data_IF_337716347683
#
_entry.id   IF_337716347683
#
_cell.length_a   1.000
_cell.length_b   1.000
_cell.length_c   1.000
_cell.angle_alpha   90.00
_cell.angle_beta   90.00
_cell.angle_gamma   90.00
#
_symmetry.space_group_name_H-M   'P 1'
#
loop_
_entity.id
_entity.type
_entity.pdbx_description
1 polymer ?
#
# COMPACT_ATOMS: atom_id res chain seq x y z
N UNK A 1 11.37 10.51 -28.53
CA UNK A 1 10.66 11.96 -27.63
C UNK A 1 10.68 11.78 -26.61
N UNK A 2 10.76 13.02 -26.01
CA UNK A 2 11.29 13.31 -25.12
C UNK A 2 10.59 12.71 -24.12
N UNK A 3 11.06 12.26 -22.56
CA UNK A 3 10.51 10.98 -21.85
C UNK A 3 9.13 11.55 -21.12
N UNK A 4 8.76 13.03 -21.39
CA UNK A 4 7.59 14.04 -20.96
C UNK A 4 7.96 14.27 -19.31
N UNK A 5 9.07 13.87 -18.90
CA UNK A 5 9.28 14.12 -17.04
C UNK A 5 9.69 15.69 -16.77
N UNK A 6 8.97 16.38 -15.99
CA UNK A 6 9.02 17.82 -15.62
C UNK A 6 9.92 17.62 -14.03
N UNK A 7 11.04 18.75 -14.47
CA UNK A 7 11.38 18.47 -12.70
C UNK A 7 10.86 19.12 -12.48
N UNK A 8 10.71 19.39 -11.00
CA UNK A 8 10.09 20.08 -10.29
C UNK A 8 10.97 20.63 -9.06
N UNK A 9 11.89 20.07 -8.58
CA UNK A 9 12.56 19.97 -7.21
C UNK A 9 13.95 19.42 -7.49
N UNK A 10 15.15 20.02 -6.85
CA UNK A 10 16.46 19.13 -6.86
C UNK A 10 16.64 19.31 -5.56
N UNK A 11 15.82 19.42 -4.57
CA UNK A 11 16.50 19.75 -3.37
C UNK A 11 15.12 19.22 -2.36
N UNK A 12 14.06 18.46 -3.30
CA UNK A 12 13.39 18.01 -2.40
C UNK A 12 13.60 17.29 -0.73
N UNK A 13 12.65 17.41 -0.07
CA UNK A 13 13.13 16.71 1.65
C UNK A 13 14.61 16.80 2.08
N UNK A 14 15.59 17.23 1.35
CA UNK A 14 16.78 17.21 1.67
C UNK A 14 17.31 17.03 2.74
N UNK A 15 16.62 18.49 3.79
CA UNK A 15 17.09 19.00 5.56
C UNK A 15 16.64 18.19 6.09
N UNK A 16 15.22 17.82 5.72
CA UNK A 16 13.92 17.51 6.67
C UNK A 16 14.03 15.95 7.16
N UNK A 17 14.71 15.32 6.60
CA UNK A 17 14.46 13.68 6.32
C UNK A 17 16.01 12.61 6.44
N UNK A 18 16.05 11.58 7.36
CA UNK A 18 16.90 10.96 7.25
C UNK A 18 16.66 9.77 6.45
N UNK A 19 17.33 9.37 5.93
CA UNK A 19 17.00 8.73 4.30
C UNK A 19 15.67 7.52 4.35
N UNK A 20 15.68 7.73 3.10
CA UNK A 20 14.20 6.51 3.07
C UNK A 20 12.75 7.14 2.02
N UNK A 21 12.30 7.00 0.59
CA UNK A 21 11.17 7.28 -0.08
C UNK A 21 10.32 6.97 1.44
N UNK A 22 9.36 8.21 1.92
CA UNK A 22 8.48 8.14 2.37
C UNK A 22 7.46 7.61 1.46
N UNK A 23 5.75 7.37 2.03
CA UNK A 23 5.02 7.80 1.69
C UNK A 23 4.78 9.05 1.08
N UNK A 24 4.49 9.90 0.13
CA UNK A 24 4.81 11.13 0.11
C UNK A 24 3.18 11.79 -0.69
N UNK A 25 2.63 12.62 -0.48
CA UNK A 25 1.81 13.32 -1.53
C UNK A 25 1.59 14.83 -1.83
N UNK A 26 1.50 14.86 -2.75
CA UNK A 26 1.42 16.29 -3.42
C UNK A 26 0.12 16.67 -3.53
N UNK A 27 -0.25 18.36 -3.59
CA UNK A 27 -1.36 19.14 -4.54
C UNK A 27 -1.10 20.10 -4.02
N UNK A 28 -0.68 20.72 -5.68
CA UNK A 28 -0.34 21.56 -5.93
C UNK A 28 1.19 21.75 -5.79
N UNK A 29 1.70 22.67 -4.65
CA UNK A 29 2.86 23.15 -4.32
C UNK A 29 2.66 22.85 -2.18
N UNK A 30 1.82 22.38 -1.67
CA UNK A 30 1.63 21.68 -0.12
C UNK A 30 2.22 19.99 -0.76
N UNK A 31 2.83 19.73 0.26
CA UNK A 31 3.34 18.52 0.33
C UNK A 31 3.19 17.72 2.03
N UNK A 32 2.64 16.41 1.97
CA UNK A 32 2.33 15.59 3.46
C UNK A 32 3.18 14.24 3.18
N UNK A 33 4.06 13.95 4.27
CA UNK A 33 4.56 12.20 4.50
C UNK A 33 4.79 12.05 5.16
N UNK A 34 4.09 10.57 5.63
CA UNK A 34 4.61 9.42 6.62
C UNK A 34 5.38 8.80 5.97
N UNK A 35 6.60 8.68 7.64
CA UNK A 35 7.60 8.26 7.77
C UNK A 35 7.94 6.87 7.70
N UNK A 36 8.62 6.27 7.86
CA UNK A 36 9.23 4.96 9.18
C UNK A 36 10.48 4.97 9.11
N UNK A 37 11.25 5.82 10.23
CA UNK A 37 12.09 5.67 10.64
C UNK A 37 12.75 4.96 11.97
N UNK A 38 14.25 3.61 11.47
CA UNK A 38 14.75 2.61 12.40
C UNK A 38 15.11 3.56 13.33
N UNK A 39 15.33 3.31 14.43
CA UNK A 39 15.93 3.42 15.46
C UNK A 39 17.45 3.98 15.48
N UNK A 40 17.61 5.17 15.65
CA UNK A 40 19.10 5.39 16.03
C UNK A 40 19.79 4.74 17.14
N UNK A 41 20.21 3.61 16.97
CA UNK A 41 21.08 3.22 18.11
C UNK A 41 22.23 4.12 18.52
N UNK A 42 22.08 4.92 19.52
CA UNK A 42 23.33 5.54 19.79
C UNK A 42 24.80 4.28 20.56
N UNK A 43 25.42 4.00 20.24
CA UNK A 43 26.51 2.93 21.11
C UNK A 43 27.22 4.35 22.09
N UNK A 44 27.20 4.65 23.24
CA UNK A 44 28.26 5.69 23.59
C UNK A 44 29.63 4.83 23.52
N UNK A 45 30.60 5.48 22.90
CA UNK A 45 31.87 5.11 22.87
C UNK A 45 32.53 4.67 23.67
N UNK A 46 33.05 3.30 24.02
CA UNK A 46 34.19 3.01 24.99
C UNK A 46 35.04 3.66 24.53
N UNK A 47 36.36 3.91 25.66
CA UNK A 47 37.26 4.92 25.31
C UNK A 47 38.20 3.95 24.33
N UNK A 48 38.18 3.25 23.72
CA UNK A 48 38.43 2.49 22.60
C UNK A 48 38.08 2.59 21.47
N UNK A 49 36.60 3.25 21.48
CA UNK A 49 35.73 3.32 19.86
C UNK A 49 35.90 4.40 19.19
N UNK A 50 36.84 4.52 17.81
CA UNK A 50 37.36 5.33 16.98
C UNK A 50 36.19 6.17 15.81
N UNK A 51 34.67 5.32 16.20
CA UNK A 51 33.54 5.80 15.59
C UNK A 51 32.71 6.83 15.76
N UNK A 52 32.67 7.74 14.74
CA UNK A 52 31.77 8.55 14.51
C UNK A 52 30.55 8.86 15.58
N UNK A 53 30.26 9.81 16.68
CA UNK A 53 29.24 9.96 17.64
C UNK A 53 27.80 10.37 17.02
N UNK A 54 27.00 8.96 16.88
CA UNK A 54 25.76 9.64 16.49
C UNK A 54 24.67 9.70 17.49
N UNK A 55 23.93 10.96 17.29
CA UNK A 55 23.40 11.75 18.08
C UNK A 55 22.86 10.85 19.21
N UNK A 56 22.36 11.17 20.49
CA UNK A 56 21.46 10.40 21.58
C UNK A 56 20.67 10.20 21.42
N UNK A 57 19.62 9.11 22.05
CA UNK A 57 18.61 8.50 21.47
C UNK A 57 17.45 10.07 22.11
N UNK A 58 16.63 10.43 21.40
CA UNK A 58 15.69 10.89 22.15
C UNK A 58 14.69 10.23 23.22
N UNK A 59 13.74 10.80 24.19
CA UNK A 59 12.96 10.27 24.91
C UNK A 59 11.55 9.57 24.40
N UNK A 60 11.63 9.98 23.34
CA UNK A 60 10.57 8.88 23.01
C UNK A 60 10.86 7.35 22.26
N UNK A 61 12.20 7.16 22.61
CA UNK A 61 12.75 5.82 21.90
C UNK A 61 12.74 4.95 23.72
N UNK A 62 12.90 5.42 24.75
CA UNK A 62 12.99 4.89 26.13
C UNK A 62 11.56 4.39 26.56
N UNK A 63 11.09 3.67 26.96
CA UNK A 63 10.39 2.97 28.04
C UNK A 63 10.17 4.29 29.93
N UNK A 64 9.34 4.02 29.97
CA UNK A 64 8.95 4.59 31.70
C UNK A 64 9.92 4.30 32.61
N UNK A 65 10.84 3.46 32.24
CA UNK A 65 12.04 3.22 33.07
C UNK A 65 13.31 3.58 32.51
N UNK A 66 13.22 4.41 31.53
CA UNK A 66 14.41 4.80 30.91
C UNK A 66 15.05 3.83 30.12
N UNK A 67 14.76 2.77 29.80
CA UNK A 67 15.33 1.33 28.76
C UNK A 67 15.14 1.69 27.24
N UNK A 68 16.37 1.26 27.06
CA UNK A 68 16.28 1.82 25.45
C UNK A 68 15.61 1.23 24.59
N UNK A 69 14.34 1.57 24.17
CA UNK A 69 13.63 0.54 22.81
C UNK A 69 14.17 0.51 22.21
N UNK A 70 14.38 -0.35 20.98
CA UNK A 70 14.62 -0.65 19.81
C UNK A 70 13.44 -0.58 18.93
N UNK A 71 12.72 0.70 19.21
CA UNK A 71 11.63 0.81 18.38
C UNK A 71 11.91 1.83 17.18
N UNK A 72 11.24 1.14 16.11
CA UNK A 72 11.41 2.15 14.84
C UNK A 72 9.83 3.30 15.37
N UNK A 73 10.35 4.41 14.31
CA UNK A 73 9.38 5.91 14.82
C UNK A 73 8.40 5.79 13.35
N UNK A 74 7.27 6.19 13.36
CA UNK A 74 6.26 6.82 12.60
C UNK A 74 6.48 8.70 12.79
N UNK A 75 6.38 8.96 11.67
CA UNK A 75 6.91 10.62 11.90
C UNK A 75 5.76 11.24 10.49
N UNK A 76 5.08 12.21 11.03
CA UNK A 76 3.68 12.58 9.75
C UNK A 76 4.85 14.05 9.57
N UNK A 77 4.52 14.57 8.17
CA UNK A 77 5.48 15.64 8.09
C UNK A 77 4.99 16.59 7.23
N UNK A 78 4.85 17.82 7.31
CA UNK A 78 4.49 18.77 6.44
C UNK A 78 4.77 19.60 6.23
N UNK A 79 5.00 20.04 4.62
CA UNK A 79 5.26 21.14 3.92
C UNK A 79 5.02 21.75 2.53
N UNK A 80 5.76 22.19 2.15
CA UNK A 80 5.93 22.56 0.94
C UNK A 80 6.78 22.39 -0.44
N UNK A 81 6.96 22.18 -1.82
CA UNK A 81 7.74 21.63 -2.80
C UNK A 81 9.24 22.45 -2.11
N UNK A 82 9.21 23.92 -1.78
CA UNK A 82 10.14 24.69 -1.94
C UNK A 82 10.64 25.05 -0.82
N UNK A 83 9.47 25.17 0.40
CA UNK A 83 9.43 25.19 1.64
C UNK A 83 10.65 24.57 2.49
N UNK A 84 10.27 23.44 2.32
CA UNK A 84 10.32 22.23 3.08
C UNK A 84 9.45 21.75 4.30
N UNK A 85 9.74 20.57 4.64
CA UNK A 85 8.85 19.87 5.74
C UNK A 85 9.03 20.05 7.07
N UNK A 86 8.01 20.21 7.68
CA UNK A 86 8.40 19.77 9.27
C UNK A 86 7.72 18.85 9.65
N UNK A 87 8.27 18.60 11.12
CA UNK A 87 7.42 17.49 11.74
C UNK A 87 6.68 17.85 12.43
N UNK A 88 5.41 17.22 12.27
CA UNK A 88 4.12 17.66 13.28
C UNK A 88 3.94 16.73 13.96
N UNK A 89 4.03 15.52 13.81
CA UNK A 89 3.82 14.36 14.91
C UNK A 89 4.84 13.38 14.69
N UNK A 90 4.90 12.18 15.66
CA UNK A 90 5.91 10.94 15.93
C UNK A 90 5.47 10.35 17.02
N UNK A 91 5.14 9.18 16.28
CA UNK A 91 5.22 7.82 17.56
C UNK A 91 5.52 6.52 17.30
N UNK A 92 5.69 5.80 18.56
CA UNK A 92 6.57 4.72 18.21
C UNK A 92 5.18 3.44 17.07
N UNK A 93 6.30 2.79 16.46
CA UNK A 93 5.10 2.20 15.58
C UNK A 93 6.17 1.12 14.55
N UNK A 94 6.47 0.36 14.33
CA UNK A 94 6.79 -0.59 13.08
C UNK A 94 6.15 -0.48 11.69
N UNK A 95 4.47 -0.45 11.85
CA UNK A 95 4.01 -0.48 10.86
C UNK A 95 2.58 1.19 11.01
N UNK A 96 2.73 1.58 9.49
CA UNK A 96 1.06 2.57 9.30
C UNK A 96 0.45 2.13 8.41
N UNK A 97 -0.57 2.74 8.81
CA UNK A 97 -1.48 3.00 7.77
C UNK A 97 -2.32 4.34 7.78
N UNK A 98 -2.17 5.10 6.71
CA UNK A 98 -2.57 6.75 6.69
C UNK A 98 -3.49 6.78 5.47
N UNK A 99 -4.21 7.63 6.16
CA UNK A 99 -5.50 8.06 5.17
C UNK A 99 -5.54 9.38 5.10
N UNK A 100 -6.10 10.17 3.84
CA UNK A 100 -6.05 11.43 4.34
C UNK A 100 -7.69 11.82 3.04
N UNK A 101 -8.16 12.89 4.16
CA UNK A 101 -9.69 13.59 2.87
C UNK A 101 -9.18 14.22 1.59
N UNK A 102 -10.02 14.27 0.29
CA UNK A 102 -9.53 14.78 -0.77
C UNK A 102 -8.58 16.34 -0.61
N UNK A 103 -9.72 17.38 0.65
CA UNK A 103 -8.92 18.56 0.69
C UNK A 103 -7.99 18.35 1.92
N UNK A 104 -7.42 17.56 2.38
CA UNK A 104 -6.62 17.38 3.27
C UNK A 104 -6.43 18.00 4.90
N UNK A 105 -7.93 18.13 5.27
CA UNK A 105 -8.42 18.80 6.31
C UNK A 105 -8.57 17.48 7.32
N UNK A 106 -9.11 16.34 6.57
CA UNK A 106 -9.14 15.21 8.10
C UNK A 106 -8.16 14.42 7.56
N UNK A 107 -7.58 13.56 8.52
CA UNK A 107 -6.72 12.66 8.44
C UNK A 107 -6.55 12.06 9.44
N UNK A 108 -6.18 10.09 9.18
CA UNK A 108 -6.51 8.96 10.13
C UNK A 108 -4.98 8.58 9.67
N UNK A 109 -3.96 7.84 10.99
CA UNK A 109 -2.79 7.60 10.96
C UNK A 109 -3.14 6.50 11.78
N UNK A 110 -2.70 4.39 11.69
CA UNK A 110 -2.88 4.05 12.77
C UNK A 110 -1.02 3.86 13.18
N UNK A 111 -0.75 3.70 14.23
CA UNK A 111 0.81 3.30 14.57
C UNK A 111 0.55 2.16 15.21
N UNK A 112 1.31 0.65 14.97
CA UNK A 112 1.30 -0.52 15.62
C UNK A 112 2.54 -0.86 15.59
N UNK A 113 2.89 -1.64 17.09
CA UNK A 113 4.29 -2.87 17.14
C UNK A 113 3.93 -3.49 17.77
N UNK A 114 4.93 -4.78 17.56
CA UNK A 114 4.81 -5.68 18.74
C UNK A 114 6.35 -5.79 19.26
N UNK A 115 5.94 -6.41 20.45
CA UNK A 115 6.58 -6.86 21.83
C UNK A 115 7.23 -8.02 21.78
N UNK A 116 8.61 -8.34 20.94
CA UNK A 116 8.89 -9.59 20.46
C UNK A 116 9.91 -9.85 22.02
N UNK A 117 9.85 -8.73 22.89
CA UNK A 117 10.75 -9.29 23.91
C UNK A 117 9.75 -9.73 25.17
N UNK A 118 8.51 -9.30 25.06
CA UNK A 118 8.05 -10.15 26.01
C UNK A 118 7.52 -11.47 26.13
N UNK A 119 7.27 -12.66 27.74
CA UNK A 119 7.51 -13.64 27.80
C UNK A 119 6.53 -14.68 27.08
N UNK A 120 5.45 -14.41 26.27
CA UNK A 120 4.48 -15.08 25.97
C UNK A 120 4.50 -15.16 24.34
N UNK A 121 6.02 -14.63 23.65
CA UNK A 121 6.67 -15.00 22.35
C UNK A 121 6.89 -16.14 22.13
N UNK A 122 7.11 -16.97 22.94
CA UNK A 122 7.34 -18.60 22.67
C UNK A 122 6.82 -19.49 22.19
N UNK A 123 6.29 -18.96 20.60
CA UNK A 123 4.98 -20.14 20.08
C UNK A 123 3.85 -19.49 20.10
N UNK A 124 3.75 -18.46 20.44
CA UNK A 124 2.10 -17.46 20.20
C UNK A 124 2.92 -16.41 19.12
N UNK A 125 1.83 -15.10 19.31
CA UNK A 125 1.69 -14.09 18.91
C UNK A 125 2.71 -13.13 19.43
N UNK A 126 2.89 -12.59 19.63
CA UNK A 126 4.33 -11.60 20.34
C UNK A 126 3.09 -10.10 20.15
N UNK A 127 2.79 -9.60 21.96
CA UNK A 127 1.32 -8.60 22.05
C UNK A 127 1.77 -7.86 21.28
N UNK A 128 0.78 -7.22 20.60
CA UNK A 128 0.68 -6.14 19.46
C UNK A 128 -0.04 -5.06 20.22
N UNK A 129 0.59 -3.92 19.76
CA UNK A 129 0.24 -2.53 20.18
C UNK A 129 -0.63 -1.83 19.21
N UNK A 130 -2.15 -1.63 19.00
CA UNK A 130 -2.17 -0.20 17.98
C UNK A 130 -3.38 0.87 18.39
N UNK A 131 -2.42 1.71 17.70
CA UNK A 131 -3.09 3.27 18.00
C UNK A 131 -4.03 3.80 16.59
N UNK A 132 -4.96 4.33 17.30
CA UNK A 132 -5.80 5.30 16.00
C UNK A 132 -5.16 6.72 16.56
N UNK A 133 -5.70 7.24 15.40
CA UNK A 133 -5.01 8.73 15.76
C UNK A 133 -5.86 9.36 14.47
N UNK A 134 -6.15 10.70 14.93
CA UNK A 134 -7.08 11.40 13.92
C UNK A 134 -6.73 12.98 14.02
N UNK A 135 -6.90 13.45 12.66
CA UNK A 135 -6.02 14.85 12.72
C UNK A 135 -7.51 15.77 12.09
N UNK A 136 -8.00 16.78 12.66
CA UNK A 136 -9.17 17.73 11.66
C UNK A 136 -8.35 18.79 10.85
N UNK A 137 -7.03 19.34 11.26
CA UNK A 137 -6.48 20.22 10.69
C UNK A 137 -5.48 20.11 9.85
N UNK A 138 -5.62 19.43 8.98
CA UNK A 138 -4.69 18.42 7.81
C UNK A 138 -3.30 18.01 8.78
N UNK A 139 -3.57 17.85 10.17
CA UNK A 139 -1.92 16.91 10.77
C UNK A 139 -1.40 17.96 11.18
N UNK A 140 -1.83 19.08 11.46
CA UNK A 140 -1.15 20.07 12.83
C UNK A 140 -1.35 19.57 14.17
N UNK A 141 -2.63 19.19 13.93
CA UNK A 141 -2.59 18.50 15.51
C UNK A 141 -3.05 17.11 15.72
N UNK A 142 -3.10 16.23 16.65
CA UNK A 142 -3.99 14.72 16.57
C UNK A 142 -4.33 15.02 17.72
N UNK A 143 -5.56 13.63 17.62
CA UNK A 143 -6.11 13.34 18.95
C UNK A 143 -6.09 11.52 18.74
N UNK A 144 -5.72 11.03 19.65
CA UNK A 144 -5.46 9.25 19.77
C UNK A 144 -7.15 8.98 19.69
N UNK A 145 -7.71 8.44 18.77
CA UNK A 145 -9.04 7.23 19.03
C UNK A 145 -8.94 6.31 20.29
N UNK A 146 -9.78 6.02 20.22
CA UNK A 146 -10.26 4.61 20.75
C UNK A 146 -10.23 3.39 19.94
N UNK A 147 -8.77 2.40 20.02
CA UNK A 147 -8.82 1.24 19.01
C UNK A 147 -9.84 0.07 19.44
N UNK A 148 -10.60 -0.87 19.11
CA UNK A 148 -11.37 -1.75 19.96
C UNK A 148 -10.55 -3.08 19.95
N UNK A 149 -9.67 -3.13 19.40
CA UNK A 149 -9.08 -4.28 19.78
C UNK A 149 -6.60 -4.06 19.42
N UNK A 150 -5.99 -4.94 19.88
CA UNK A 150 -4.90 -5.14 19.65
C UNK A 150 -4.50 -5.36 18.55
N UNK A 151 -5.11 -5.28 17.36
CA UNK A 151 -5.26 -5.71 16.08
C UNK A 151 -4.48 -4.76 14.95
N UNK A 152 -3.19 -5.17 14.23
CA UNK A 152 -2.44 -4.16 13.21
C UNK A 152 -3.87 -3.86 12.16
N UNK A 153 -3.57 -2.73 11.68
CA UNK A 153 -4.16 -1.82 10.79
C UNK A 153 -3.38 -2.47 9.65
N UNK A 154 -3.28 -2.90 8.70
CA UNK A 154 -2.86 -2.61 7.57
C UNK A 154 -2.92 -1.60 6.31
N UNK A 155 -4.43 -1.44 6.83
CA UNK A 155 -5.17 -0.20 5.58
C UNK A 155 -6.13 0.48 6.08
N UNK A 156 -6.36 2.02 5.53
CA UNK A 156 -7.20 2.72 6.45
C UNK A 156 -7.85 3.29 5.11
N UNK A 157 -9.19 3.08 4.66
CA UNK A 157 -9.88 3.46 3.46
C UNK A 157 -11.31 3.94 3.97
N UNK A 158 -11.37 5.20 3.57
CA UNK A 158 -12.26 6.39 3.77
C UNK A 158 -13.33 6.42 2.72
N UNK A 159 -14.72 6.64 2.58
CA UNK A 159 -15.72 6.84 1.62
C UNK A 159 -15.32 8.93 1.60
N UNK A 160 -15.58 9.04 3.00
CA UNK A 160 -16.04 10.71 3.19
C UNK A 160 -15.39 10.87 4.76
N UNK A 161 -14.78 11.23 5.49
CA UNK A 161 -14.19 11.89 6.66
C UNK A 161 -15.15 11.12 8.41
N UNK A 162 -16.21 10.53 7.94
CA UNK A 162 -16.97 9.72 8.86
C UNK A 162 -17.38 8.44 8.55
N UNK A 163 -17.56 7.68 7.08
CA UNK A 163 -17.48 6.41 6.89
C UNK A 163 -16.40 6.15 6.08
N UNK A 164 -15.67 4.93 6.59
CA UNK A 164 -14.48 4.22 6.26
C UNK A 164 -14.46 2.75 6.88
N UNK A 165 -13.25 2.36 6.53
CA UNK A 165 -12.94 0.51 7.03
C UNK A 165 -11.33 0.88 7.19
N UNK A 166 -11.15 -0.35 8.40
CA UNK A 166 -9.70 -0.50 8.58
C UNK A 166 -9.72 -1.99 8.25
N UNK A 167 -8.74 -2.54 7.62
CA UNK A 167 -8.42 -3.50 6.91
C UNK A 167 -7.52 -3.99 8.00
N UNK A 168 -7.25 -5.25 9.13
CA UNK A 168 -6.50 -6.14 9.54
C UNK A 168 -5.50 -6.98 8.88
N UNK A 169 -4.40 -7.29 9.53
CA UNK A 169 -3.81 -8.41 8.82
C UNK A 169 -4.93 -9.92 9.29
N UNK A 170 -4.51 -10.45 8.45
CA UNK A 170 -5.56 -11.82 8.45
C UNK A 170 -6.69 -10.94 7.68
N UNK A 171 -8.15 -11.71 7.34
CA UNK A 171 -9.18 -11.64 7.18
C UNK A 171 -10.24 -11.03 7.91
N UNK A 172 -9.80 -9.68 8.00
CA UNK A 172 -10.25 -8.92 9.14
C UNK A 172 -10.68 -7.69 8.91
N UNK A 173 -11.96 -7.05 8.81
CA UNK A 173 -12.73 -5.81 8.48
C UNK A 173 -12.99 -5.02 9.41
N UNK A 174 -12.78 -4.01 9.67
CA UNK A 174 -13.56 -3.08 10.56
C UNK A 174 -14.39 -1.91 9.62
N UNK A 175 -15.43 -1.21 10.38
CA UNK A 175 -15.93 -0.44 9.72
C UNK A 175 -16.45 0.35 10.96
N UNK A 176 -16.29 2.14 10.35
CA UNK A 176 -16.81 2.97 11.04
C UNK A 176 -17.77 4.04 10.55
N UNK A 177 -18.84 4.57 10.98
CA UNK A 177 -20.01 5.28 10.32
C UNK A 177 -19.66 6.61 11.07
N UNK A 178 -18.73 7.32 12.06
CA UNK A 178 -18.69 7.75 12.92
C UNK A 178 -17.86 8.95 13.24
N UNK A 179 -16.93 8.90 11.91
CA UNK A 179 -15.40 9.24 11.99
C UNK A 179 -14.29 8.70 12.52
N UNK A 180 -14.68 7.39 13.31
CA UNK A 180 -13.59 6.64 13.77
C UNK A 180 -13.62 5.97 15.57
N UNK A 181 -14.61 7.01 15.72
CA UNK A 181 -15.10 6.93 17.15
C UNK A 181 -15.45 5.59 17.99
N UNK A 182 -16.54 5.09 16.85
CA UNK A 182 -16.56 3.64 16.94
C UNK A 182 -16.19 2.67 16.00
N UNK A 183 -16.12 1.39 16.00
CA UNK A 183 -15.51 0.54 14.63
C UNK A 183 -16.41 -0.58 15.11
N UNK A 184 -16.63 -1.45 13.80
CA UNK A 184 -17.62 -2.98 14.00
C UNK A 184 -17.45 -3.43 12.94
N UNK A 185 -16.91 -5.11 14.02
CA UNK A 185 -15.90 -6.02 13.11
C UNK A 185 -16.81 -6.46 12.21
N UNK A 186 -16.64 -6.86 11.39
CA UNK A 186 -17.44 -7.29 9.87
C UNK A 186 -16.72 -8.88 9.48
N UNK A 187 -17.81 -9.93 9.47
CA UNK A 187 -17.58 -10.87 9.29
C UNK A 187 -17.37 -11.61 7.61
N UNK A 188 -16.42 -11.68 7.94
CA UNK A 188 -15.21 -12.64 6.27
C UNK A 188 -15.57 -13.50 5.91
N UNK A 189 -16.03 -13.97 4.67
CA UNK A 189 -16.55 -15.11 4.68
C UNK A 189 -15.33 -16.05 4.40
N UNK A 190 -15.11 -17.32 5.36
CA UNK A 190 -13.81 -18.28 4.63
C UNK A 190 -14.53 -18.75 3.24
N UNK A 191 -14.21 -18.93 2.11
CA UNK A 191 -14.70 -19.62 1.12
C UNK A 191 -13.57 -20.97 1.23
N UNK A 192 -14.46 -22.00 1.14
CA UNK A 192 -13.78 -23.35 1.70
C UNK A 192 -12.93 -23.86 0.37
N UNK A 193 -12.87 -23.18 -0.40
CA UNK A 193 -12.18 -23.18 -1.70
C UNK A 193 -10.77 -22.52 -1.69
N UNK A 194 -10.93 -21.44 -0.46
CA UNK A 194 -9.41 -20.81 0.07
C UNK A 194 -8.47 -21.44 1.21
N UNK A 195 -9.53 -22.28 1.54
CA UNK A 195 -9.29 -22.43 3.40
C UNK A 195 -8.34 -23.36 3.29
N UNK A 196 -6.53 -22.42 3.18
CA UNK A 196 -5.87 -23.03 3.61
C UNK A 196 -5.64 -21.91 4.47
N UNK A 197 -5.37 -22.50 5.90
CA UNK A 197 -4.85 -22.13 7.16
C UNK A 197 -3.67 -21.05 7.18
N UNK A 198 -2.83 -20.61 6.29
CA UNK A 198 -1.52 -20.46 6.21
C UNK A 198 -1.74 -19.00 5.66
N UNK A 199 -2.63 -18.76 4.57
CA UNK A 199 -3.08 -17.21 4.17
C UNK A 199 -4.25 -16.77 4.42
N UNK A 200 -3.91 -16.65 5.54
CA UNK A 200 -5.33 -15.34 6.27
C UNK A 200 -5.12 -13.68 5.84
N UNK A 201 -4.49 -13.36 4.31
CA UNK A 201 -4.63 -11.87 4.47
C UNK A 201 -5.12 -11.92 2.97
N UNK A 202 -6.29 -10.64 2.53
CA UNK A 202 -6.57 -10.35 1.73
C UNK A 202 -5.41 -10.20 0.57
N UNK A 203 -5.37 -10.30 -0.86
CA UNK A 203 -4.30 -10.23 -1.71
C UNK A 203 -4.26 -8.81 -1.68
N UNK A 204 -5.62 -8.27 -2.58
CA UNK A 204 -5.68 -7.40 -2.50
C UNK A 204 -7.03 -6.69 -2.37
N UNK A 205 -7.11 -5.13 -1.85
CA UNK A 205 -8.28 -4.41 -1.62
C UNK A 205 -8.45 -2.85 -2.00
N UNK A 206 -9.65 -2.64 -2.66
CA UNK A 206 -10.31 -1.86 -3.49
C UNK A 206 -11.20 -1.04 -2.85
N UNK A 207 -11.31 0.28 -2.77
CA UNK A 207 -12.55 1.20 -2.10
C UNK A 207 -12.96 2.24 -4.08
N UNK A 208 -14.35 1.56 -4.45
CA UNK A 208 -14.90 1.96 -5.35
C UNK A 208 -15.13 3.17 -5.04
N UNK A 209 -15.69 3.90 -6.06
CA UNK A 209 -16.12 5.34 -6.24
C UNK A 209 -17.72 5.45 -5.16
N UNK A 210 -18.57 4.33 -5.55
CA UNK A 210 -19.39 3.97 -4.98
C UNK A 210 -19.26 3.70 -3.29
N UNK A 211 -17.84 3.66 -2.64
CA UNK A 211 -18.14 3.46 -1.40
C UNK A 211 -18.19 2.66 -1.01
N UNK A 212 -17.79 1.12 -2.04
CA UNK A 212 -17.99 -0.51 -2.04
C UNK A 212 -16.43 -1.23 -1.98
N UNK A 213 -16.12 -1.30 -0.35
CA UNK A 213 -15.45 -2.10 -0.18
C UNK A 213 -15.31 -3.47 -0.98
N UNK A 214 -13.86 -3.64 -1.52
CA UNK A 214 -13.95 -4.73 -2.30
C UNK A 214 -12.48 -5.65 -1.58
N UNK A 215 -12.32 -6.68 -1.36
CA UNK A 215 -11.56 -7.45 -0.87
C UNK A 215 -11.02 -8.89 -1.83
N UNK A 216 -10.18 -9.20 -2.35
CA UNK A 216 -9.61 -10.11 -3.65
C UNK A 216 -8.85 -11.43 -2.50
N UNK A 217 -9.10 -12.57 -2.52
CA UNK A 217 -8.19 -13.70 -1.27
C UNK A 217 -8.22 -14.45 -2.54
N UNK A 218 -6.98 -15.54 -2.28
CA UNK A 218 -6.63 -16.44 -4.08
C UNK A 218 -6.26 -17.54 -3.09
N UNK A 219 -6.49 -19.33 -3.86
CA UNK A 219 -5.76 -20.08 -3.58
C UNK A 219 -4.74 -20.42 -4.48
N UNK A 220 -3.75 -21.11 -4.04
CA UNK A 220 -2.58 -20.85 -5.07
C UNK A 220 -3.12 -22.52 -5.42
N UNK A 221 -2.59 -22.74 -6.78
CA UNK A 221 -2.35 -23.90 -7.48
C UNK A 221 -2.17 -25.11 -6.81
N UNK A 222 -2.68 -26.67 -6.19
CA UNK A 222 -2.27 -27.40 -5.84
C UNK A 222 -2.37 -28.68 -7.06
N UNK A 223 -1.39 -29.93 -6.92
CA UNK A 223 -1.64 -31.15 -7.94
C UNK A 223 -3.12 -31.04 -8.56
N UNK A 224 -3.79 -31.00 -7.72
CA UNK A 224 -5.43 -31.40 -8.01
C UNK A 224 -6.55 -30.07 -8.40
N UNK A 225 -5.80 -28.70 -8.25
CA UNK A 225 -6.91 -27.86 -9.07
C UNK A 225 -5.53 -26.41 -9.64
N UNK A 226 -6.37 -25.87 -10.18
CA UNK A 226 -5.62 -24.28 -10.40
C UNK A 226 -5.59 -23.33 -9.56
N UNK A 227 -4.59 -22.29 -9.52
CA UNK A 227 -4.86 -21.52 -8.27
C UNK A 227 -7.06 -20.82 -9.12
N UNK A 228 -7.11 -19.88 -8.10
CA UNK A 228 -8.55 -19.47 -8.10
C UNK A 228 -8.42 -18.02 -6.88
N UNK A 229 -8.92 -16.71 -7.99
CA UNK A 229 -9.03 -16.11 -6.45
C UNK A 229 -10.46 -15.42 -7.01
N UNK A 230 -11.55 -15.09 -5.67
CA UNK A 230 -12.44 -14.72 -5.26
C UNK A 230 -12.80 -13.06 -5.37
N UNK A 231 -13.48 -12.34 -5.76
CA UNK A 231 -13.60 -10.78 -5.24
C UNK A 231 -14.92 -10.66 -4.53
N UNK A 232 -14.92 -10.63 -3.01
CA UNK A 232 -16.08 -10.22 -3.16
C UNK A 232 -16.61 -8.82 -2.47
N UNK A 233 -17.26 -8.15 -2.80
CA UNK A 233 -17.80 -6.97 -2.93
C UNK A 233 -19.22 -7.10 -1.21
N UNK A 234 -18.22 -6.01 -0.20
CA UNK A 234 -19.22 -5.51 1.48
C UNK A 234 -20.24 -4.82 0.79
N UNK A 235 -21.71 -6.19 1.42
CA UNK A 235 -22.99 -5.42 1.38
C UNK A 235 -22.80 -5.04 2.68
N UNK A 236 -22.98 -3.17 2.23
CA UNK A 236 -23.27 -2.59 3.53
C UNK A 236 -24.22 -2.85 4.40
N UNK A 237 -25.30 -2.89 3.61
CA UNK A 237 -26.75 -2.78 4.99
C UNK A 237 -26.87 -4.16 5.30
N UNK A 238 -26.14 -5.58 4.71
CA UNK A 238 -26.00 -6.82 5.13
C UNK A 238 -25.13 -6.74 6.07
N UNK A 239 -24.08 -6.37 6.03
CA UNK A 239 -22.91 -6.39 6.70
C UNK A 239 -22.10 -7.47 6.54
N UNK A 240 -22.18 -8.07 5.22
CA UNK A 240 -21.37 -9.10 5.30
C UNK A 240 -21.04 -8.93 3.43
N UNK A 241 -20.07 -10.06 2.95
CA UNK A 241 -19.25 -9.68 1.71
C UNK A 241 -20.06 -10.65 1.23
N UNK A 242 -20.28 -10.87 -0.20
CA UNK A 242 -21.44 -10.90 -1.58
C UNK A 242 -19.95 -11.51 -2.52
N UNK A 243 -19.73 -12.48 -3.02
CA UNK A 243 -19.28 -12.64 -4.62
C UNK A 243 -19.87 -12.26 -5.54
N UNK A 244 -18.24 -11.21 -6.35
CA UNK A 244 -18.94 -10.07 -6.99
C UNK A 244 -18.32 -10.95 -8.33
N UNK A 245 -17.39 -11.77 -8.40
CA UNK A 245 -16.46 -12.15 -9.29
C UNK A 245 -15.71 -13.33 -9.01
N UNK A 246 -15.35 -14.41 -9.68
CA UNK A 246 -14.08 -15.16 -9.34
C UNK A 246 -13.08 -14.98 -10.54
N UNK A 247 -12.08 -14.94 -10.63
CA UNK A 247 -11.31 -15.23 -11.45
C UNK A 247 -10.35 -16.68 -11.42
N UNK A 248 -10.73 -17.73 -12.06
CA UNK A 248 -10.12 -18.88 -11.99
C UNK A 248 -8.97 -19.14 -12.69
N UNK A 249 -7.73 -19.86 -12.89
CA UNK A 249 -6.56 -19.67 -13.14
C UNK A 249 -5.57 -18.56 -12.65
N UNK A 250 -6.27 -17.40 -11.97
CA UNK A 250 -5.79 -16.72 -11.72
C UNK A 250 -5.40 -16.45 -10.33
N UNK A 251 -4.29 -15.98 -9.30
CA UNK A 251 -3.70 -14.96 -8.11
C UNK A 251 -3.85 -13.51 -8.16
N UNK A 252 -4.44 -12.91 -8.22
CA UNK A 252 -4.83 -11.21 -7.87
C UNK A 252 -4.05 -11.29 -6.76
N UNK A 253 -3.07 -9.78 -7.27
CA UNK A 253 -1.68 -9.06 -6.58
C UNK A 253 -2.32 -7.98 -6.43
N UNK A 254 -3.47 -6.93 -6.95
CA UNK A 254 -4.00 -5.68 -7.03
C UNK A 254 -5.26 -5.49 -7.23
N UNK A 255 -6.26 -4.74 -6.67
CA UNK A 255 -7.20 -4.28 -7.22
C UNK A 255 -7.12 -2.62 -7.29
N UNK A 256 -7.68 -2.63 -8.30
CA UNK A 256 -8.03 -0.58 -8.77
C UNK A 256 -9.10 -0.31 -9.29
N UNK A 257 -9.90 0.96 -8.90
CA UNK A 257 -11.04 1.29 -9.83
C UNK A 257 -10.52 2.21 -10.91
N UNK A 258 -11.11 2.79 -11.59
CA UNK A 258 -11.39 4.19 -12.34
C UNK A 258 -11.66 5.00 -11.70
N UNK A 259 -11.42 6.37 -11.13
CA UNK A 259 -11.88 7.50 -10.71
C UNK A 259 -12.99 8.15 -11.40
N UNK A 260 -13.97 8.42 -11.07
CA UNK A 260 -15.29 8.90 -11.63
C UNK A 260 -16.66 8.78 -10.69
N UNK A 261 -17.63 8.70 -11.82
CA UNK A 261 -19.29 9.00 -11.00
C UNK A 261 -19.47 7.31 -9.89
N UNK A 262 -20.05 7.63 -9.01
CA UNK A 262 -20.50 5.87 -8.19
C UNK A 262 -20.88 4.89 -9.04
N UNK A 263 -22.32 5.64 -9.94
CA UNK A 263 -22.96 4.95 -10.97
C UNK A 263 -21.87 3.62 -11.96
N UNK A 264 -21.29 4.40 -12.51
CA UNK A 264 -20.67 3.73 -13.20
C UNK A 264 -18.95 3.28 -13.56
N UNK A 265 -18.46 2.39 -13.12
CA UNK A 265 -17.09 2.92 -13.17
C UNK A 265 -16.13 1.07 -13.82
N UNK A 266 -15.04 1.18 -14.13
CA UNK A 266 -14.95 -0.10 -14.33
C UNK A 266 -13.44 -0.52 -13.12
N UNK A 267 -13.36 -1.80 -13.01
CA UNK A 267 -12.73 -2.47 -12.03
C UNK A 267 -11.84 -3.00 -12.77
N UNK A 268 -10.29 -3.41 -12.29
CA UNK A 268 -9.24 -4.02 -12.81
C UNK A 268 -7.97 -4.39 -11.68
N UNK A 269 -8.28 -6.26 -12.00
CA UNK A 269 -7.40 -6.75 -11.29
C UNK A 269 -6.32 -6.79 -12.36
N UNK A 270 -4.94 -7.04 -10.77
CA UNK A 270 -3.68 -7.76 -11.77
C UNK A 270 -3.33 -8.73 -11.14
N UNK A 271 -3.14 -9.70 -11.75
CA UNK A 271 -2.85 -11.07 -11.41
C UNK A 271 -1.99 -11.81 -11.96
N UNK A 272 -1.35 -13.11 -11.39
CA UNK A 272 -0.41 -13.91 -11.77
C UNK A 272 -1.05 -15.18 -12.16
N UNK A 273 -0.68 -15.67 -13.58
CA UNK A 273 -1.19 -16.70 -14.36
C UNK A 273 -0.97 -17.86 -13.83
N UNK A 274 -1.56 -19.10 -13.66
CA UNK A 274 -1.03 -20.18 -13.27
C UNK A 274 0.00 -20.64 -14.26
N UNK A 275 0.70 -21.38 -14.05
CA UNK A 275 1.66 -22.18 -15.18
C UNK A 275 0.74 -23.65 -15.48
N UNK A 276 1.16 -23.80 -17.01
CA UNK A 276 0.21 -25.27 -17.23
C UNK A 276 2.06 -25.88 -16.09
N UNK A 277 1.10 -27.27 -15.75
CA UNK A 277 1.68 -28.20 -14.79
C UNK A 277 2.93 -28.98 -15.52
N UNK A 278 3.74 -28.68 -16.06
CA UNK A 278 4.99 -29.16 -16.36
C UNK A 278 5.61 -30.09 -15.28
N UNK A 279 5.65 -31.10 -14.83
CA UNK A 279 6.33 -31.90 -14.01
C UNK A 279 7.76 -31.68 -13.72
N UNK A 280 8.41 -30.45 -14.13
CA UNK A 280 9.31 -29.75 -13.83
C UNK A 280 9.92 -28.66 -12.27
N UNK A 281 9.97 -29.62 -10.85
CA UNK A 281 9.66 -29.12 -10.03
C UNK A 281 10.97 -27.99 -9.57
N UNK A 282 11.14 -27.17 -9.99
CA UNK A 282 12.06 -25.80 -9.42
C UNK A 282 11.67 -24.83 -10.23
N UNK A 283 10.42 -24.28 -10.38
CA UNK A 283 10.06 -22.66 -10.93
C UNK A 283 10.38 -22.03 -9.70
N UNK A 284 11.78 -20.60 -10.09
CA UNK A 284 11.49 -20.03 -9.49
C UNK A 284 10.91 -18.72 -9.12
N UNK A 285 9.42 -19.25 -9.47
CA UNK A 285 8.25 -18.55 -8.77
C UNK A 285 8.18 -17.50 -9.82
N UNK A 286 8.28 -17.16 -11.57
CA UNK A 286 8.28 -17.13 -12.19
C UNK A 286 6.67 -17.00 -12.93
N UNK A 287 5.91 -16.19 -13.35
CA UNK A 287 4.27 -16.28 -13.71
C UNK A 287 4.57 -15.53 -14.72
N UNK A 288 3.91 -15.79 -15.73
CA UNK A 288 2.81 -14.92 -16.35
C UNK A 288 2.00 -13.59 -15.47
N UNK A 289 1.50 -12.28 -15.56
CA UNK A 289 0.62 -11.62 -15.21
C UNK A 289 -0.55 -11.25 -16.21
N UNK A 290 -1.35 -10.92 -15.91
CA UNK A 290 -2.52 -10.48 -16.55
C UNK A 290 -2.88 -9.20 -15.87
N UNK A 291 -3.84 -8.52 -16.64
CA UNK A 291 -4.81 -7.33 -16.01
C UNK A 291 -5.81 -7.83 -16.68
N UNK A 292 -6.84 -8.08 -16.06
CA UNK A 292 -8.44 -7.96 -16.25
C UNK A 292 -9.21 -6.87 -15.92
N UNK A 293 -10.38 -7.00 -16.34
CA UNK A 293 -11.69 -5.67 -15.99
C UNK A 293 -12.53 -6.18 -16.08
N UNK A 294 -13.82 -5.27 -15.37
CA UNK A 294 -15.26 -5.44 -15.60
C UNK A 294 -15.73 -3.85 -15.03
N UNK A 295 -17.03 -3.71 -15.31
CA UNK A 295 -17.50 -2.90 -14.45
C UNK A 295 -18.72 -3.07 -13.34
N UNK A 296 -18.72 -2.48 -12.50
CA UNK A 296 -19.15 -2.59 -11.59
C UNK A 296 -21.08 -2.94 -11.42
N UNK A 297 -21.15 -2.77 -12.91
CA UNK A 297 -22.88 -3.26 -13.17
C UNK A 297 -23.10 -4.37 -13.41
N UNK A 298 -21.71 -4.89 -14.54
CA UNK A 298 -21.25 -6.52 -14.84
C UNK A 298 -20.38 -6.96 -14.55
N UNK A 299 -20.56 -7.44 -13.31
CA UNK A 299 -19.30 -8.53 -12.66
C UNK A 299 -18.96 -9.17 -13.05
N UNK A 300 -19.98 -10.46 -13.77
CA UNK A 300 -19.23 -11.07 -14.61
C UNK A 300 -19.47 -11.07 -15.89
N UNK A 301 -19.12 -10.14 -16.45
CA UNK A 301 -18.71 -9.63 -17.48
C UNK A 301 -16.97 -9.43 -17.39
N UNK A 302 -16.21 -10.01 -17.32
CA UNK A 302 -14.48 -10.14 -17.21
C UNK A 302 -13.81 -10.31 -18.32
N UNK A 303 -13.04 -9.16 -19.20
CA UNK A 303 -12.54 -9.28 -20.02
C UNK A 303 -11.05 -9.02 -19.89
N UNK A 304 -10.02 -10.18 -20.45
CA UNK A 304 -8.50 -10.31 -20.19
C UNK A 304 -8.09 -8.79 -21.15
N UNK A 305 -7.76 -7.97 -20.91
CA UNK A 305 -7.02 -6.81 -21.18
C UNK A 305 -5.30 -7.30 -22.10
N UNK A 306 -4.28 -7.95 -20.95
CA UNK A 306 -3.33 -8.01 -21.24
C UNK A 306 -2.93 -8.78 -20.63
N UNK A 307 -1.97 -9.78 -21.40
CA UNK A 307 -0.78 -11.17 -20.54
C UNK A 307 0.66 -10.27 -20.92
N UNK A 308 1.43 -10.13 -19.60
CA UNK A 308 2.92 -9.84 -19.16
C UNK A 308 3.47 -10.93 -19.61
N UNK A 309 4.88 -10.89 -19.99
CA UNK A 309 5.89 -12.11 -19.72
C UNK A 309 6.13 -12.66 -18.67
N UNK A 310 6.77 -13.95 -18.33
CA UNK A 310 6.59 -14.41 -17.17
C UNK A 310 7.93 -14.17 -16.32
N UNK A 311 9.36 -14.03 -17.67
CA UNK A 311 10.38 -13.07 -16.85
C UNK A 311 10.14 -11.78 -16.15
N UNK A 312 8.48 -11.26 -15.93
CA UNK A 312 8.45 -9.76 -15.23
C UNK A 312 7.38 -10.32 -14.09
N UNK A 313 8.39 -9.46 -12.99
CA UNK A 313 7.16 -9.77 -11.87
C UNK A 313 7.00 -8.06 -11.62
N UNK A 314 5.43 -8.41 -11.63
CA UNK A 314 4.15 -7.24 -11.50
C UNK A 314 4.27 -7.03 -10.56
N UNK A 315 4.61 -5.39 -9.98
CA UNK A 315 4.73 -5.02 -8.58
C UNK A 315 3.24 -4.74 -8.38
N UNK A 316 2.85 -3.31 -9.06
CA UNK A 316 1.65 -2.87 -8.37
C UNK A 316 0.70 -2.33 -9.67
N UNK A 317 -0.76 -1.77 -9.97
CA UNK A 317 -1.76 -1.66 -10.71
C UNK A 317 -1.67 0.16 -10.33
N UNK A 318 -1.96 0.84 -11.24
CA UNK A 318 -2.68 2.80 -11.09
C UNK A 318 -3.63 2.85 -11.39
N UNK A 319 -4.69 2.85 -11.59
CA UNK A 319 -5.80 3.23 -12.36
C UNK A 319 -6.26 4.80 -12.35
N UNK A 320 -6.16 5.90 -13.55
CA UNK A 320 -6.14 6.69 -13.76
C UNK A 320 -7.57 7.28 -14.44
N UNK A 321 -7.94 8.49 -14.73
CA UNK A 321 -9.12 9.01 -15.46
C UNK A 321 -8.60 8.75 -16.95
N UNK A 322 -9.80 8.40 -17.36
CA UNK A 322 -10.00 8.89 -19.08
C UNK A 322 -9.39 7.27 -19.70
N UNK A 323 -9.62 6.24 -18.80
CA UNK A 323 -8.21 4.97 -19.18
C UNK A 323 -7.36 4.68 -19.38
N UNK A 324 -6.98 5.24 -18.34
CA UNK A 324 -5.27 5.70 -18.05
C UNK A 324 -5.07 4.78 -17.06
N UNK A 325 -4.00 3.66 -17.38
CA UNK A 325 -3.63 2.59 -16.56
C UNK A 325 -2.45 2.25 -16.49
N UNK A 326 -1.67 2.33 -15.20
CA UNK A 326 0.12 2.07 -15.16
C UNK A 326 0.51 1.03 -14.65
N UNK A 327 0.61 -0.10 -15.02
CA UNK A 327 1.32 -1.72 -14.33
C UNK A 327 2.90 -1.61 -14.18
N UNK A 328 3.40 -1.65 -12.91
CA UNK A 328 5.01 -1.09 -12.97
C UNK A 328 5.38 -2.55 -12.35
N UNK A 329 6.38 -3.01 -13.00
CA UNK A 329 7.41 -4.27 -13.50
C UNK A 329 8.39 -4.12 -13.17
N UNK A 330 9.51 -5.19 -12.48
CA UNK A 330 10.43 -5.31 -12.44
C UNK A 330 10.63 -6.59 -13.69
N UNK A 331 12.26 -6.19 -14.65
CA UNK A 331 12.90 -7.23 -14.60
C UNK A 331 14.38 -7.58 -13.86
N UNK A 332 13.83 -9.00 -13.47
CA UNK A 332 15.08 -9.61 -12.41
C UNK A 332 16.12 -10.05 -13.31
N UNK A 333 15.86 -9.90 -14.90
CA UNK A 333 16.99 -10.85 -15.62
C UNK A 333 17.65 -9.87 -16.45
N UNK A 334 16.97 -8.46 -16.65
CA UNK A 334 17.59 -7.53 -17.54
C UNK A 334 19.41 -7.43 -17.19
N UNK A 335 19.51 -7.45 -16.13
CA UNK A 335 20.79 -7.10 -15.73
C UNK A 335 22.01 -8.68 -15.91
N UNK A 336 22.73 -7.92 -17.36
CA UNK A 336 23.46 -9.16 -17.90
C UNK A 336 24.66 -9.89 -16.81
N UNK A 337 24.76 -11.01 -16.16
CA UNK A 337 25.83 -11.29 -15.04
C UNK A 337 25.90 -10.52 -13.78
N UNK A 338 24.83 -10.23 -13.32
CA UNK A 338 24.82 -9.91 -12.08
C UNK A 338 24.44 -8.39 -11.92
N UNK A 339 23.88 -7.44 -12.88
CA UNK A 339 23.37 -6.55 -13.21
C UNK A 339 22.13 -6.06 -12.29
N UNK A 340 21.68 -4.80 -11.69
CA UNK A 340 20.55 -4.60 -10.81
C UNK A 340 19.43 -5.07 -12.06
N UNK A 341 18.43 -5.54 -11.39
CA UNK A 341 16.91 -5.57 -11.95
C UNK A 341 16.20 -4.02 -12.73
N UNK A 342 16.05 -4.12 -13.37
CA UNK A 342 15.24 -3.17 -14.10
C UNK A 342 13.67 -2.74 -14.14
N UNK A 343 13.51 -1.75 -13.72
CA UNK A 343 11.75 -1.04 -13.59
C UNK A 343 11.24 -0.74 -14.89
N UNK A 344 10.26 -1.27 -15.05
CA UNK A 344 9.42 -0.56 -16.31
C UNK A 344 8.27 -0.75 -16.02
N UNK A 345 7.84 0.48 -16.44
CA UNK A 345 6.00 0.97 -16.65
C UNK A 345 5.65 0.55 -18.14
N UNK A 346 4.35 0.07 -17.89
CA UNK A 346 3.46 -0.19 -19.10
C UNK A 346 2.51 0.66 -19.16
N UNK A 347 2.25 1.61 -19.50
CA UNK A 347 1.23 2.36 -19.64
C UNK A 347 0.30 2.31 -20.51
N UNK A 348 -1.28 2.61 -20.56
CA UNK A 348 -2.24 2.47 -21.38
C UNK A 348 -3.15 3.51 -21.30
N UNK A 349 -3.63 4.41 -22.57
CA UNK A 349 -4.57 5.60 -22.21
C UNK A 349 -5.35 5.73 -23.05
N UNK A 350 -5.67 4.31 -23.30
CA UNK A 350 -7.14 4.12 -24.06
C UNK A 350 -7.86 2.66 -23.32
N UNK A 351 -8.26 2.60 -22.01
CA UNK A 351 -8.09 1.59 -21.31
C UNK A 351 -7.63 0.10 -21.57
N UNK A 352 -6.23 0.36 -21.83
CA UNK A 352 -5.78 -1.13 -21.96
C UNK A 352 -6.28 -1.82 -22.96
N UNK A 353 -6.20 -0.90 -24.38
CA UNK A 353 -6.12 -1.29 -25.96
C UNK A 353 -4.86 -0.98 -26.55
N UNK A 354 -4.43 -0.56 -26.31
CA UNK A 354 -2.91 -0.13 -26.51
C UNK A 354 -2.23 0.10 -25.43
N UNK A 355 -0.49 -0.38 -25.45
CA UNK A 355 0.18 -0.56 -24.26
C UNK A 355 1.83 0.54 -24.31
N UNK A 356 2.52 0.94 -24.00
CA UNK A 356 3.57 1.60 -23.90
C UNK A 356 4.41 0.96 -22.77
N UNK A 357 5.70 0.91 -23.47
CA UNK A 357 6.73 0.08 -22.22
C UNK A 357 7.26 1.22 -22.07
N UNK A 358 8.49 1.82 -20.86
CA UNK A 358 9.15 2.91 -20.45
C UNK A 358 9.94 1.76 -19.40
N UNK A 359 11.63 1.83 -19.78
CA UNK A 359 12.63 1.66 -18.42
C UNK A 359 12.40 2.87 -17.49
N UNK A 360 11.40 2.92 -16.59
CA UNK A 360 11.20 4.09 -15.26
C UNK A 360 12.00 3.60 -14.02
N UNK A 361 12.51 4.28 -13.44
CA UNK A 361 12.55 3.66 -11.66
C UNK A 361 11.59 3.80 -10.72
N UNK A 362 10.24 4.15 -11.64
CA UNK A 362 9.00 4.72 -10.57
C UNK A 362 8.77 3.76 -9.73
N UNK A 363 8.62 2.46 -9.43
CA UNK A 363 8.18 2.01 -8.87
C UNK A 363 8.56 1.44 -7.74
N UNK A 364 9.48 2.28 -6.79
CA UNK A 364 10.01 2.26 -5.53
C UNK A 364 10.33 3.58 -4.48
N UNK A 365 9.59 4.93 -5.84
CA UNK A 365 9.55 6.28 -5.42
C UNK A 365 8.67 7.09 -5.59
N UNK A 366 7.39 6.88 -6.17
CA UNK A 366 6.67 6.95 -7.04
C UNK A 366 4.85 7.43 -6.23
N UNK A 367 4.95 7.92 -6.43
CA UNK A 367 3.02 8.70 -6.24
C UNK A 367 1.95 9.39 -7.69
N UNK A 368 1.42 7.88 -7.76
CA UNK A 368 0.35 8.56 -8.90
C UNK A 368 -0.86 9.12 -8.35
N UNK A 369 -1.73 10.46 -8.72
CA UNK A 369 -2.58 11.22 -8.38
C UNK A 369 -3.47 10.91 -9.68
N UNK A 370 -4.40 9.71 -9.13
CA UNK A 370 -5.49 9.35 -9.80
C UNK A 370 -6.37 10.35 -10.14
N UNK A 371 -6.55 11.31 -9.73
CA UNK A 371 -7.83 12.38 -10.16
C UNK A 371 -7.24 13.63 -11.08
N UNK A 372 -5.70 13.65 -11.01
CA UNK A 372 -4.80 14.43 -11.81
C UNK A 372 -4.33 13.83 -12.90
N UNK A 373 -4.04 12.39 -12.97
CA UNK A 373 -3.52 11.34 -14.20
C UNK A 373 -2.00 11.54 -13.96
N UNK A 374 -1.57 12.22 -12.49
CA UNK A 374 -0.05 13.25 -12.74
C UNK A 374 0.67 11.81 -11.81
N UNK A 375 2.03 11.54 -12.32
CA UNK A 375 2.45 10.91 -11.40
C UNK A 375 3.55 11.31 -10.72
N UNK A 376 3.52 11.64 -9.89
CA UNK A 376 5.31 11.79 -8.89
C UNK A 376 6.00 10.75 -8.65
N UNK A 377 7.50 11.34 -9.17
CA UNK A 377 8.81 10.43 -8.90
C UNK A 377 9.62 11.41 -7.99
N UNK A 378 10.50 10.85 -7.13
CA UNK A 378 11.42 11.33 -6.39
C UNK A 378 12.59 10.32 -6.32
N UNK A 379 13.53 10.61 -6.97
CA UNK A 379 14.73 10.33 -6.80
C UNK A 379 16.39 10.35 -5.84
N UNK A 380 16.58 10.49 -5.03
CA UNK A 380 17.27 11.41 -4.25
C UNK A 380 16.71 12.28 -3.94
N UNK A 381 17.17 13.16 -4.01
CA UNK A 381 16.26 14.49 -3.78
C UNK A 381 15.71 15.54 -5.06
N UNK A 382 15.72 14.25 -5.91
CA UNK A 382 15.17 15.29 -7.11
C UNK A 382 13.67 14.55 -7.31
N UNK A 383 13.00 15.39 -7.42
CA UNK A 383 11.43 15.48 -7.55
C UNK A 383 11.26 15.95 -9.06
N UNK A 384 9.96 14.83 -9.45
CA UNK A 384 9.93 14.54 -11.07
C UNK A 384 8.81 14.44 -11.19
N UNK A 385 7.57 15.35 -12.38
CA UNK A 385 6.04 14.92 -12.41
C UNK A 385 6.01 14.41 -13.74
N UNK A 386 5.46 13.59 -14.29
CA UNK A 386 4.99 13.01 -15.54
C UNK A 386 3.29 13.24 -15.33
N UNK A 387 2.53 14.29 -16.47
CA UNK A 387 1.22 14.16 -16.64
C UNK A 387 0.80 13.46 -17.74
N UNK A 388 -0.32 12.10 -17.86
CA UNK A 388 -0.67 11.70 -18.82
C UNK A 388 -2.12 12.32 -19.40
#
# INVERSE_FOLDING_TARGET
MATGWETISTNFMRNDTPYGGGNFRIKGNDVMSVKLANPVVTFKPTAESTEPQRPEPTEAWMNDTGELLNRMTISFFRGTIDGGMKRQFQQVGQNAAWWYSPDWSVQFLSTSWMDYKAPAARGGDAPQTTKLWKSLDGGQTWSQLQWPENQNIGRLLFVDPQRGYAIGWGPRVWRTADGGNTWQTIDVPTDARVADETRKNFNAVSLGPDGVLRVAYSAAPTAEAPSHSVIDRLDWERHAFVTETELPGQVVTALDTTPGPAAHYSLYALSRLDKPQSGESRDNGRRAGAISTWTNDHPESVHQLRTFDETLRLDSLSVGRNGLLLVYATDPNSGSRGGAPIDLTFTSTDAGKSWDQTADKVAQGGYFDAQTNTLYWLHAYTLKKRTF
#
